data_IF_966434529637
#
_entry.id   IF_966434529637
#
_cell.length_a   1.000
_cell.length_b   1.000
_cell.length_c   1.000
_cell.angle_alpha   90.00
_cell.angle_beta   90.00
_cell.angle_gamma   90.00
#
_symmetry.space_group_name_H-M   'P 1'
#
loop_
_entity.id
_entity.type
_entity.pdbx_description
1 polymer ?
#
# COMPACT_ATOMS: atom_id res chain seq x y z
N UNK A 1 -33.45 -35.27 -43.61
CA UNK A 1 -33.04 -35.44 -44.66
C UNK A 1 -31.91 -34.63 -45.74
N UNK A 2 -31.42 -35.13 -46.38
CA UNK A 2 -30.74 -34.41 -48.04
C UNK A 2 -31.56 -33.64 -48.58
N UNK A 3 -31.30 -32.65 -48.81
CA UNK A 3 -30.25 -32.20 -49.97
C UNK A 3 -29.73 -30.67 -49.97
N UNK A 4 -29.20 -30.13 -50.51
CA UNK A 4 -28.72 -28.85 -50.77
C UNK A 4 -29.42 -28.51 -52.08
N UNK A 5 -29.32 -26.98 -52.92
CA UNK A 5 -29.36 -26.95 -54.10
C UNK A 5 -28.68 -25.26 -53.70
N UNK A 6 -27.57 -24.92 -54.29
CA UNK A 6 -27.36 -23.91 -54.67
C UNK A 6 -26.89 -24.16 -56.35
N UNK A 7 -27.36 -23.70 -57.04
CA UNK A 7 -27.28 -23.76 -58.89
C UNK A 7 -26.22 -23.08 -58.90
N UNK A 8 -25.17 -23.24 -59.69
CA UNK A 8 -24.31 -22.22 -60.16
C UNK A 8 -23.78 -21.66 -60.97
N UNK A 9 -23.00 -20.80 -61.14
CA UNK A 9 -22.59 -20.21 -62.75
C UNK A 9 -20.81 -20.85 -62.88
N UNK A 10 -20.54 -21.72 -63.63
CA UNK A 10 -19.12 -21.95 -63.99
C UNK A 10 -18.79 -21.45 -65.24
N UNK A 11 -17.68 -20.98 -64.91
CA UNK A 11 -16.65 -21.47 -66.28
C UNK A 11 -15.54 -20.19 -65.74
N UNK A 12 -13.96 -21.02 -65.23
CA UNK A 12 -13.58 -22.25 -65.36
C UNK A 12 -12.07 -21.87 -66.22
N UNK A 13 -10.88 -22.37 -65.16
CA UNK A 13 -9.75 -22.64 -65.48
C UNK A 13 -8.49 -22.78 -64.60
N UNK A 14 -9.24 -23.47 -63.01
CA UNK A 14 -8.11 -25.28 -62.64
C UNK A 14 -6.62 -24.54 -62.69
N UNK A 15 -6.11 -25.50 -61.63
CA UNK A 15 -6.56 -26.05 -60.73
C UNK A 15 -5.13 -25.67 -59.21
N UNK A 16 -5.35 -25.69 -58.40
CA UNK A 16 -4.62 -26.78 -57.01
C UNK A 16 -5.18 -25.94 -55.78
N UNK A 17 -5.79 -26.71 -54.82
CA UNK A 17 -6.65 -26.16 -53.61
C UNK A 17 -5.84 -26.27 -52.56
N UNK A 18 -5.99 -25.33 -51.38
CA UNK A 18 -6.11 -25.79 -50.00
C UNK A 18 -6.16 -24.69 -49.41
N UNK A 19 -7.62 -25.36 -48.43
CA UNK A 19 -9.05 -24.53 -48.12
C UNK A 19 -8.17 -23.82 -46.32
N UNK A 20 -8.67 -22.29 -46.67
CA UNK A 20 -8.41 -21.52 -45.25
C UNK A 20 -9.19 -21.90 -44.65
N UNK A 21 -9.15 -22.92 -43.65
CA UNK A 21 -10.09 -22.68 -41.85
C UNK A 21 -10.32 -21.69 -41.11
N UNK A 22 -11.61 -21.10 -40.86
CA UNK A 22 -11.66 -20.23 -39.48
C UNK A 22 -11.33 -21.08 -38.78
N UNK A 23 -9.97 -20.63 -38.09
CA UNK A 23 -10.37 -20.93 -36.98
C UNK A 23 -10.00 -20.42 -35.70
N UNK A 24 -11.29 -20.59 -34.61
CA UNK A 24 -11.27 -19.64 -33.21
C UNK A 24 -10.14 -19.45 -32.59
N UNK A 25 -9.05 -18.78 -32.50
CA UNK A 25 -8.32 -18.44 -31.73
C UNK A 25 -8.41 -18.50 -30.37
N UNK A 26 -8.34 -19.92 -30.16
CA UNK A 26 -8.22 -20.26 -28.38
C UNK A 26 -6.91 -19.69 -28.06
N UNK A 27 -6.92 -18.90 -26.49
CA UNK A 27 -5.64 -18.30 -26.38
C UNK A 27 -4.57 -18.79 -26.58
N UNK A 28 -3.09 -18.99 -27.20
CA UNK A 28 -1.69 -19.38 -27.53
C UNK A 28 -1.36 -19.43 -25.62
N UNK A 29 -1.11 -20.20 -25.30
CA UNK A 29 -0.99 -20.44 -23.79
C UNK A 29 0.73 -19.63 -24.35
N UNK A 30 1.29 -18.42 -23.97
CA UNK A 30 2.85 -18.49 -24.06
C UNK A 30 3.64 -19.12 -23.56
N UNK A 31 4.42 -19.73 -24.20
CA UNK A 31 5.49 -20.62 -23.35
C UNK A 31 6.47 -20.22 -22.19
N UNK A 32 6.37 -20.32 -20.89
CA UNK A 32 7.21 -20.16 -19.77
C UNK A 32 8.40 -20.78 -19.91
N UNK A 33 9.03 -19.90 -20.93
CA UNK A 33 10.93 -19.86 -20.70
C UNK A 33 11.44 -19.44 -19.96
N UNK A 34 12.04 -20.25 -18.97
CA UNK A 34 12.97 -19.87 -17.67
C UNK A 34 14.21 -19.49 -18.66
N UNK A 35 14.47 -17.96 -18.15
CA UNK A 35 15.45 -17.16 -18.50
C UNK A 35 15.13 -15.80 -18.08
N UNK A 36 15.59 -15.07 -17.37
CA UNK A 36 15.65 -13.86 -17.06
C UNK A 36 15.48 -12.57 -18.22
N UNK A 37 14.03 -12.52 -18.23
CA UNK A 37 13.94 -11.77 -18.83
C UNK A 37 12.78 -10.36 -18.40
N UNK A 38 13.29 -9.41 -17.95
CA UNK A 38 12.60 -8.31 -17.24
C UNK A 38 11.47 -8.14 -17.21
N UNK A 39 10.57 -8.70 -16.43
CA UNK A 39 9.13 -8.48 -16.03
C UNK A 39 9.00 -7.06 -16.96
N UNK A 40 7.74 -7.06 -18.27
CA UNK A 40 7.28 -5.95 -18.70
C UNK A 40 6.21 -5.74 -18.18
N UNK A 41 5.77 -4.83 -16.28
CA UNK A 41 4.96 -4.04 -15.97
C UNK A 41 4.30 -2.87 -16.61
N UNK A 42 4.34 -2.59 -17.51
CA UNK A 42 3.54 -1.85 -18.64
C UNK A 42 2.46 -2.83 -19.48
N UNK A 43 3.28 -4.00 -20.19
CA UNK A 43 2.55 -5.00 -21.04
C UNK A 43 1.57 -5.31 -20.17
N UNK A 44 2.06 -5.47 -18.76
CA UNK A 44 1.08 -6.67 -17.34
C UNK A 44 -0.23 -6.18 -16.77
N UNK A 45 0.24 -4.57 -16.91
CA UNK A 45 -0.88 -3.56 -16.55
C UNK A 45 -1.88 -3.22 -17.68
N UNK A 46 -1.40 -3.53 -19.08
CA UNK A 46 -2.07 -3.50 -19.71
C UNK A 46 -3.29 -4.55 -20.12
N UNK A 47 -3.26 -5.54 -20.30
CA UNK A 47 -3.77 -6.52 -19.77
C UNK A 47 -4.93 -6.65 -18.55
N UNK A 48 -4.87 -6.01 -17.32
CA UNK A 48 -5.95 -5.67 -16.37
C UNK A 48 -6.32 -4.58 -16.63
N UNK A 49 -6.27 -3.69 -17.89
CA UNK A 49 -7.40 -2.42 -18.08
C UNK A 49 -8.85 -3.24 -17.99
N UNK A 50 -9.75 -3.37 -16.51
CA UNK A 50 -11.23 -3.15 -16.87
C UNK A 50 -11.64 -1.54 -16.12
N UNK A 51 -12.87 -1.71 -15.45
CA UNK A 51 -13.45 -0.47 -15.43
C UNK A 51 -13.06 -0.21 -14.18
N UNK A 52 -12.70 -1.23 -13.05
CA UNK A 52 -11.77 -0.87 -11.78
C UNK A 52 -10.55 -0.21 -11.49
N UNK A 53 -9.71 -0.79 -13.01
CA UNK A 53 -8.36 0.06 -13.22
C UNK A 53 -8.86 1.56 -13.89
N UNK A 54 -9.61 1.95 -14.79
CA UNK A 54 -9.84 2.98 -14.81
C UNK A 54 -10.28 4.24 -13.39
N UNK A 55 -11.38 3.38 -12.39
CA UNK A 55 -11.57 4.12 -11.52
C UNK A 55 -10.50 4.16 -10.47
N UNK A 56 -9.58 3.37 -10.42
CA UNK A 56 -8.34 3.47 -9.50
C UNK A 56 -7.19 4.46 -10.25
N UNK A 57 -7.33 4.44 -11.06
CA UNK A 57 -6.23 5.38 -12.29
C UNK A 57 -6.63 6.72 -11.86
N UNK A 58 -8.21 7.07 -12.02
CA UNK A 58 -9.08 8.19 -12.04
C UNK A 58 -8.75 8.48 -10.30
N UNK A 59 -8.90 8.06 -9.51
CA UNK A 59 -8.81 8.48 -7.96
C UNK A 59 -6.77 9.08 -8.03
N UNK A 60 -6.48 7.90 -8.42
CA UNK A 60 -4.61 8.04 -7.84
C UNK A 60 -4.32 9.49 -8.75
N UNK A 61 -4.31 9.73 -10.21
CA UNK A 61 -4.49 11.43 -10.40
C UNK A 61 -5.23 12.35 -10.22
N UNK A 62 -6.20 12.57 -9.52
CA UNK A 62 -7.13 13.40 -8.94
C UNK A 62 -6.28 13.63 -7.51
N UNK A 63 -6.06 12.69 -7.28
CA UNK A 63 -5.34 12.96 -5.81
C UNK A 63 -3.92 13.37 -5.50
N UNK A 64 -3.08 13.10 -6.81
CA UNK A 64 -1.84 13.52 -7.09
C UNK A 64 -1.91 15.48 -7.34
N UNK A 65 -3.26 15.45 -8.64
CA UNK A 65 -3.02 16.56 -9.06
C UNK A 65 -4.51 17.53 -8.80
N UNK A 66 -4.36 17.46 -7.54
CA UNK A 66 -5.61 17.80 -6.86
C UNK A 66 -6.15 19.61 -7.36
N UNK A 67 -5.53 20.44 -8.10
CA UNK A 67 -5.99 21.72 -9.07
C UNK A 67 -6.05 21.16 -10.28
N UNK A 68 -6.25 20.04 -11.26
CA UNK A 68 -6.35 19.96 -11.99
C UNK A 68 -7.79 19.58 -12.80
N UNK A 69 -8.53 19.71 -13.38
CA UNK A 69 -10.34 19.19 -13.74
C UNK A 69 -10.30 17.91 -14.20
N UNK A 70 -11.42 17.58 -14.30
CA UNK A 70 -11.79 16.25 -14.90
C UNK A 70 -11.07 15.95 -16.14
N UNK A 71 -11.06 16.90 -17.03
CA UNK A 71 -10.74 17.18 -18.32
C UNK A 71 -8.97 16.47 -18.53
N UNK A 72 -8.70 17.13 -17.92
CA UNK A 72 -6.52 16.70 -17.70
C UNK A 72 -6.71 16.00 -17.17
N UNK A 73 -7.49 15.58 -16.20
CA UNK A 73 -7.25 13.99 -15.68
C UNK A 73 -7.29 12.62 -16.79
N UNK A 74 -8.81 12.87 -17.18
CA UNK A 74 -9.10 11.99 -18.68
C UNK A 74 -8.32 11.88 -19.95
N UNK A 75 -7.91 12.86 -19.62
CA UNK A 75 -6.38 12.96 -20.67
C UNK A 75 -5.57 12.30 -20.15
N UNK A 76 -5.07 12.48 -19.40
CA UNK A 76 -3.99 12.20 -18.84
C UNK A 76 -4.22 10.42 -18.32
N UNK A 77 -5.33 9.95 -17.96
CA UNK A 77 -5.62 8.40 -18.09
C UNK A 77 -5.15 7.82 -18.96
N UNK A 78 -6.38 8.53 -20.54
CA UNK A 78 -6.00 7.80 -21.64
C UNK A 78 -4.50 8.03 -22.18
N UNK A 79 -3.71 8.96 -21.94
CA UNK A 79 -2.66 9.00 -22.07
C UNK A 79 -1.33 7.52 -21.45
N UNK A 80 -1.78 7.38 -20.50
CA UNK A 80 -1.16 5.67 -19.30
C UNK A 80 -1.76 4.89 -20.44
N UNK A 81 -3.39 5.06 -20.75
CA UNK A 81 -3.78 3.41 -21.12
C UNK A 81 -2.99 3.38 -22.66
N UNK A 82 -3.06 4.52 -23.82
CA UNK A 82 -2.02 4.24 -24.91
C UNK A 82 -0.13 3.91 -24.55
N UNK A 83 0.07 4.73 -23.88
CA UNK A 83 1.38 3.97 -23.20
C UNK A 83 1.40 2.71 -22.96
N UNK A 84 0.58 1.63 -21.83
CA UNK A 84 0.79 0.56 -21.14
C UNK A 84 0.39 -0.16 -22.82
N UNK A 85 -0.19 0.01 -23.48
CA UNK A 85 -0.98 -1.43 -24.72
C UNK A 85 0.48 -0.74 -25.97
N UNK A 86 1.45 0.19 -25.98
CA UNK A 86 2.13 0.23 -26.08
C UNK A 86 3.28 -0.48 -25.81
N UNK A 87 3.42 -1.23 -24.54
CA UNK A 87 4.35 -1.80 -23.82
C UNK A 87 4.35 -3.22 -24.69
N UNK A 88 3.26 -3.48 -24.90
CA UNK A 88 3.32 -4.86 -25.30
C UNK A 88 3.83 -5.33 -26.94
N UNK A 89 4.38 -4.16 -27.61
CA UNK A 89 4.93 -4.26 -29.14
C UNK A 89 6.15 -5.43 -28.72
N UNK A 90 6.88 -5.48 -30.03
CA UNK A 90 8.23 -6.16 -30.24
C UNK A 90 9.43 -5.11 -29.54
N UNK A 91 9.03 -3.82 -30.00
CA UNK A 91 9.86 -2.43 -29.55
C UNK A 91 9.47 -2.03 -28.04
N UNK A 92 9.25 -2.82 -27.24
CA UNK A 92 8.58 -1.64 -25.82
C UNK A 92 9.63 -0.68 -24.94
N UNK A 93 9.28 0.72 -24.96
CA UNK A 93 10.27 1.36 -24.36
C UNK A 93 10.49 1.09 -22.94
N UNK A 94 11.84 1.12 -22.89
CA UNK A 94 12.75 1.10 -21.46
C UNK A 94 11.76 1.52 -20.04
N UNK A 95 10.80 1.81 -20.41
CA UNK A 95 9.96 2.84 -19.21
C UNK A 95 9.07 1.84 -18.59
N UNK A 96 8.88 0.58 -20.00
CA UNK A 96 7.81 -0.61 -19.58
C UNK A 96 8.12 -1.64 -18.85
N UNK A 97 9.06 -1.59 -18.26
CA UNK A 97 9.90 -2.04 -17.49
C UNK A 97 10.14 -1.72 -15.94
N UNK A 98 9.58 -0.49 -16.29
CA UNK A 98 9.54 0.54 -14.42
C UNK A 98 8.72 -0.38 -13.56
N UNK A 99 8.52 0.13 -12.51
CA UNK A 99 7.59 -0.41 -11.61
C UNK A 99 6.44 0.71 -12.08
N UNK A 100 5.46 0.13 -11.79
CA UNK A 100 4.01 0.79 -11.82
C UNK A 100 3.88 1.89 -11.19
N UNK A 101 4.15 2.16 -10.26
CA UNK A 101 4.50 3.69 -9.39
C UNK A 101 5.26 4.50 -10.42
N UNK A 102 6.30 3.87 -10.80
CA UNK A 102 7.06 4.80 -11.57
C UNK A 102 6.28 5.07 -12.98
N UNK A 103 5.76 4.09 -13.45
CA UNK A 103 5.09 4.23 -14.61
C UNK A 103 4.15 5.30 -14.73
N UNK A 104 3.45 5.41 -13.51
CA UNK A 104 2.00 6.46 -13.30
C UNK A 104 3.04 7.60 -13.49
N UNK A 105 3.76 7.73 -12.55
CA UNK A 105 4.32 9.18 -12.13
C UNK A 105 5.13 10.05 -12.92
N UNK A 106 5.70 9.01 -13.90
CA UNK A 106 6.59 9.54 -15.47
C UNK A 106 5.19 10.48 -15.90
N UNK A 107 4.65 9.97 -16.50
CA UNK A 107 3.31 10.17 -17.03
C UNK A 107 2.76 11.67 -16.70
N UNK A 108 2.45 12.59 -15.42
CA UNK A 108 2.51 13.14 -14.50
C UNK A 108 3.46 14.00 -14.80
N UNK A 109 4.74 13.76 -15.18
CA UNK A 109 5.94 14.35 -14.83
C UNK A 109 6.37 14.49 -16.81
N UNK A 110 5.65 14.09 -17.72
CA UNK A 110 5.55 13.94 -18.78
C UNK A 110 4.63 15.13 -19.08
N UNK A 111 3.33 15.73 -18.35
CA UNK A 111 2.13 16.57 -18.33
C UNK A 111 2.31 17.70 -18.23
N UNK A 112 3.03 18.96 -18.89
CA UNK A 112 3.03 20.25 -18.92
C UNK A 112 1.73 21.19 -18.44
N UNK A 113 0.92 20.59 -19.08
CA UNK A 113 -0.91 21.44 -18.63
C UNK A 113 -0.76 20.73 -17.20
N UNK A 114 -0.37 19.66 -16.70
CA UNK A 114 -0.94 18.94 -15.12
C UNK A 114 0.32 20.02 -14.17
N UNK A 115 1.04 19.67 -14.92
CA UNK A 115 2.16 20.39 -14.15
C UNK A 115 2.51 22.39 -13.51
N UNK A 116 1.79 22.43 -14.51
CA UNK A 116 1.56 24.05 -14.96
C UNK A 116 0.46 24.36 -13.77
N UNK A 117 -0.42 23.57 -13.46
CA UNK A 117 -1.51 23.90 -12.13
C UNK A 117 -1.25 23.41 -10.94
N UNK A 118 0.13 22.64 -10.87
CA UNK A 118 0.41 21.48 -9.49
C UNK A 118 1.99 21.96 -9.43
N UNK A 119 2.44 22.81 -9.02
CA UNK A 119 3.93 23.28 -8.49
C UNK A 119 4.35 22.86 -7.93
N UNK A 120 3.65 21.75 -6.57
CA UNK A 120 4.54 21.86 -5.77
C UNK A 120 4.99 19.75 -6.29
N UNK A 121 3.84 19.70 -7.22
CA UNK A 121 4.41 18.29 -8.33
C UNK A 121 5.37 18.67 -9.41
N UNK A 122 5.34 19.64 -9.87
CA UNK A 122 6.30 19.66 -10.61
C UNK A 122 7.88 19.57 -9.60
N UNK A 123 8.19 20.36 -9.00
CA UNK A 123 9.37 19.81 -8.09
C UNK A 123 9.54 18.82 -7.59
N UNK A 124 8.50 17.83 -7.56
CA UNK A 124 8.83 16.55 -7.57
C UNK A 124 9.12 15.53 -8.33
N UNK A 125 8.65 15.97 -9.73
CA UNK A 125 9.43 16.10 -10.89
C UNK A 125 10.54 15.92 -11.09
N UNK A 126 11.30 16.92 -10.80
CA UNK A 126 12.96 17.45 -10.54
C UNK A 126 13.69 16.21 -9.71
N UNK A 127 12.99 15.47 -9.06
CA UNK A 127 13.50 14.48 -8.31
C UNK A 127 14.41 12.96 -9.00
N UNK A 128 15.17 12.77 -8.24
CA UNK A 128 15.42 10.85 -8.54
C UNK A 128 14.18 10.23 -8.08
N UNK A 129 14.71 8.98 -9.22
CA UNK A 129 13.04 7.90 -9.10
C UNK A 129 12.80 7.88 -7.72
N UNK A 130 13.22 7.43 -6.65
CA UNK A 130 12.58 7.25 -4.99
C UNK A 130 12.37 8.49 -4.66
N UNK A 131 13.02 9.80 -4.51
CA UNK A 131 12.80 10.96 -3.73
C UNK A 131 11.59 11.79 -4.43
N UNK A 132 11.36 11.41 -5.66
CA UNK A 132 10.16 11.33 -6.60
C UNK A 132 8.41 10.82 -5.88
N UNK A 133 9.38 9.42 -5.80
CA UNK A 133 8.05 8.73 -4.81
C UNK A 133 7.30 9.07 -3.47
N UNK A 134 8.92 9.66 -3.07
CA UNK A 134 8.76 10.20 -1.52
C UNK A 134 7.89 11.73 -1.26
N UNK A 135 8.32 11.84 -2.21
CA UNK A 135 7.50 13.25 -2.57
C UNK A 135 6.22 13.59 -3.15
N UNK A 136 5.92 12.96 -3.60
CA UNK A 136 4.47 12.35 -4.05
C UNK A 136 3.79 12.01 -3.06
N UNK A 137 4.26 11.10 -2.26
CA UNK A 137 3.49 10.84 -1.47
C UNK A 137 3.46 11.46 -0.09
N UNK A 138 4.76 12.68 0.08
CA UNK A 138 3.84 14.23 1.17
C UNK A 138 3.31 14.46 0.53
N UNK A 139 3.05 14.86 -0.85
CA UNK A 139 2.34 16.26 -1.42
C UNK A 139 0.43 15.17 -0.63
N UNK A 140 0.48 14.32 -1.26
CA UNK A 140 -0.69 13.26 -1.09
C UNK A 140 -1.33 13.23 0.62
N UNK A 141 -0.15 13.77 1.59
CA UNK A 141 -0.98 13.68 2.71
C UNK A 141 -0.05 15.07 3.76
N UNK A 142 -0.50 15.36 2.99
CA UNK A 142 -0.53 17.03 3.25
C UNK A 142 -1.52 17.56 3.94
N UNK A 143 -2.42 18.02 4.61
CA UNK A 143 -3.48 18.92 5.05
C UNK A 143 -4.20 19.42 4.34
N UNK A 144 -6.26 18.89 3.94
CA UNK A 144 -6.51 18.59 2.87
C UNK A 144 -6.91 20.91 2.69
N UNK A 145 -6.97 21.00 0.84
CA UNK A 145 -6.91 22.05 1.04
C UNK A 145 -8.45 22.60 0.66
N UNK A 146 -8.61 24.04 0.84
CA UNK A 146 -10.13 24.29 0.85
C UNK A 146 -10.38 24.06 -1.27
N UNK A 147 -11.68 23.33 -1.64
CA UNK A 147 -11.63 23.33 -3.15
C UNK A 147 -13.25 23.67 -3.11
N UNK A 148 -13.70 24.22 -4.07
CA UNK A 148 -14.88 24.66 -4.25
C UNK A 148 -15.89 23.07 -3.99
N UNK A 149 -17.09 23.56 -3.60
CA UNK A 149 -18.03 22.01 -3.12
C UNK A 149 -18.25 21.56 -4.51
N UNK A 150 -18.14 20.19 -4.37
CA UNK A 150 -18.38 19.30 -5.51
C UNK A 150 -19.64 19.12 -6.33
N UNK A 151 -20.77 19.99 -5.65
CA UNK A 151 -21.97 20.33 -6.42
C UNK A 151 -23.22 21.71 -5.93
N UNK A 152 -21.96 22.34 -5.40
CA UNK A 152 -22.84 23.45 -4.74
C UNK A 152 -23.71 24.43 -5.30
N UNK A 153 -23.86 24.43 -6.58
CA UNK A 153 -24.38 24.84 -7.78
C UNK A 153 -25.90 24.36 -8.70
N UNK A 154 -26.23 23.12 -8.16
CA UNK A 154 -26.69 22.37 -8.97
C UNK A 154 -28.29 21.86 -7.56
N UNK A 155 -29.63 21.90 -8.15
CA UNK A 155 -30.88 21.48 -7.45
C UNK A 155 -30.44 19.94 -7.47
N UNK A 156 -30.89 18.88 -6.45
CA UNK A 156 -31.25 17.86 -6.50
C UNK A 156 -31.52 16.97 -8.08
N UNK A 157 -33.06 18.10 -8.72
CA UNK A 157 -33.86 18.17 -9.59
C UNK A 157 -32.44 17.80 -10.99
N UNK A 158 -31.84 19.27 -11.19
CA UNK A 158 -30.43 19.01 -11.56
C UNK A 158 -29.51 18.20 -12.02
N UNK A 159 -29.17 17.38 -10.54
CA UNK A 159 -28.43 16.88 -10.62
C UNK A 159 -28.98 15.34 -11.00
N UNK A 160 -30.26 15.27 -10.58
CA UNK A 160 -30.85 13.91 -10.98
C UNK A 160 -31.10 13.89 -13.15
N UNK A 161 -31.16 14.89 -13.43
CA UNK A 161 -31.24 15.38 -14.69
C UNK A 161 -29.89 15.32 -15.70
N UNK A 162 -29.21 15.42 -15.04
CA UNK A 162 -27.68 14.55 -15.15
C UNK A 162 -27.01 13.82 -15.35
N UNK A 163 -27.44 12.70 -14.25
CA UNK A 163 -27.51 11.42 -13.95
C UNK A 163 -28.15 10.63 -15.38
N UNK A 164 -29.41 10.88 -15.33
CA UNK A 164 -30.39 10.55 -16.80
C UNK A 164 -29.52 11.13 -18.07
N UNK A 165 -29.60 12.54 -18.00
CA UNK A 165 -28.16 12.52 -19.26
C UNK A 165 -27.29 11.95 -19.47
N UNK A 166 -26.43 11.89 -19.00
CA UNK A 166 -25.03 11.45 -18.80
C UNK A 166 -24.17 10.68 -17.39
N UNK A 167 -24.90 9.93 -17.17
CA UNK A 167 -24.43 8.80 -15.58
C UNK A 167 -23.01 8.46 -15.77
N UNK A 168 -22.46 8.29 -16.83
CA UNK A 168 -20.75 8.33 -16.73
C UNK A 168 -20.08 9.37 -16.38
N UNK A 169 -20.01 10.36 -16.52
CA UNK A 169 -20.04 12.01 -16.62
C UNK A 169 -20.27 12.28 -15.51
N UNK A 170 -21.24 12.00 -14.58
CA UNK A 170 -21.71 12.15 -13.04
C UNK A 170 -21.22 11.31 -12.21
N UNK A 171 -20.63 10.56 -12.57
CA UNK A 171 -19.74 9.48 -12.19
C UNK A 171 -18.66 10.07 -12.05
N UNK A 172 -17.72 10.18 -13.27
CA UNK A 172 -16.31 10.43 -13.21
C UNK A 172 -15.87 11.89 -12.07
N UNK A 173 -17.22 12.83 -12.33
CA UNK A 173 -17.11 14.03 -11.82
C UNK A 173 -17.17 13.97 -10.53
N UNK A 174 -18.17 12.94 -9.50
CA UNK A 174 -18.20 12.98 -8.36
C UNK A 174 -16.68 12.10 -7.64
N UNK A 175 -16.28 11.07 -8.42
CA UNK A 175 -15.43 10.12 -8.19
C UNK A 175 -13.97 11.30 -8.03
N UNK A 176 -14.03 12.54 -8.97
CA UNK A 176 -12.59 12.79 -9.21
C UNK A 176 -12.98 14.43 -7.83
N UNK A 177 -14.03 14.51 -7.66
CA UNK A 177 -14.45 15.74 -6.62
C UNK A 177 -14.20 15.40 -5.30
N UNK A 178 -14.38 14.07 -5.07
CA UNK A 178 -14.01 13.25 -3.82
C UNK A 178 -12.45 12.80 -3.36
N UNK A 179 -11.77 12.42 -4.45
CA UNK A 179 -10.33 12.17 -4.63
C UNK A 179 -9.86 13.19 -4.22
N UNK A 180 -9.93 14.60 -4.60
CA UNK A 180 -9.02 15.55 -4.81
C UNK A 180 -9.23 16.27 -3.27
N UNK A 181 -10.23 15.83 -2.28
CA UNK A 181 -10.27 15.93 -0.95
C UNK A 181 -9.70 15.02 -0.44
N UNK A 182 -9.99 13.66 -0.70
CA UNK A 182 -9.33 12.63 0.50
C UNK A 182 -8.30 11.95 -0.46
N UNK A 183 -7.20 12.70 -0.48
CA UNK A 183 -6.01 12.77 -0.72
C UNK A 183 -4.91 11.34 -0.15
N UNK A 184 -5.28 10.99 1.32
CA UNK A 184 -5.14 9.87 2.28
C UNK A 184 -5.20 8.81 2.21
N UNK A 185 -6.72 8.61 1.15
CA UNK A 185 -7.49 7.40 1.04
C UNK A 185 -6.77 6.27 -0.15
N UNK A 186 -6.61 5.16 0.15
CA UNK A 186 -6.35 3.91 -1.16
C UNK A 186 -7.07 4.33 -2.55
N UNK A 187 -6.72 3.95 -3.57
CA UNK A 187 -8.13 4.39 -4.63
C UNK A 187 -9.15 3.18 -4.75
N UNK A 188 -9.11 2.00 -3.93
CA UNK A 188 -9.57 0.84 -3.74
C UNK A 188 -10.89 1.26 -2.76
N UNK A 189 -10.41 2.05 -1.50
CA UNK A 189 -10.97 2.81 -0.67
C UNK A 189 -12.42 3.99 -1.06
N UNK A 190 -10.99 4.45 -1.87
CA UNK A 190 -12.17 5.78 -2.40
C UNK A 190 -13.32 5.15 -3.41
N UNK A 191 -12.98 4.48 -4.48
CA UNK A 191 -13.99 3.67 -5.39
C UNK A 191 -14.98 2.73 -4.58
N UNK A 192 -14.48 2.10 -3.30
CA UNK A 192 -15.82 1.79 -2.13
C UNK A 192 -17.17 3.11 -1.79
N UNK A 193 -16.14 4.11 -1.60
CA UNK A 193 -16.52 5.02 -1.15
C UNK A 193 -17.47 5.87 -2.11
N UNK A 194 -17.04 5.93 -3.22
CA UNK A 194 -17.14 6.79 -4.75
C UNK A 194 -18.24 6.17 -4.58
N UNK A 195 -18.75 4.32 -4.47
CA UNK A 195 -19.83 3.70 -5.36
C UNK A 195 -21.21 3.78 -4.20
N UNK A 196 -20.67 3.88 -2.84
CA UNK A 196 -21.89 4.09 -2.07
C UNK A 196 -22.60 5.40 -2.43
N UNK A 197 -21.80 6.57 -2.61
CA UNK A 197 -22.64 7.82 -2.80
C UNK A 197 -23.23 7.79 -4.14
N UNK A 198 -22.46 6.87 -5.11
CA UNK A 198 -23.44 7.12 -6.23
C UNK A 198 -24.49 6.16 -6.48
N UNK A 199 -24.69 5.12 -5.74
CA UNK A 199 -25.98 4.52 -5.30
C UNK A 199 -26.88 5.40 -4.53
N UNK A 200 -26.91 5.70 -3.68
CA UNK A 200 -27.69 7.62 -3.60
C UNK A 200 -28.51 8.53 -4.24
N UNK A 201 -27.47 8.50 -5.08
CA UNK A 201 -28.29 9.23 -6.43
C UNK A 201 -28.95 8.63 -7.04
N UNK A 202 -28.91 6.86 -7.42
CA UNK A 202 -29.00 6.26 -8.49
C UNK A 202 -30.82 6.03 -7.47
N UNK A 203 -30.45 5.58 -6.41
CA UNK A 203 -31.85 5.42 -5.47
C UNK A 203 -32.96 6.85 -5.57
N UNK A 204 -32.42 8.36 -5.28
CA UNK A 204 -33.12 9.12 -4.93
C UNK A 204 -33.53 10.26 -5.88
N UNK A 205 -32.95 9.95 -6.81
CA UNK A 205 -33.29 9.98 -8.43
C UNK A 205 -34.79 9.34 -9.11
N UNK A 206 -34.58 8.18 -8.82
CA UNK A 206 -36.39 7.30 -8.99
C UNK A 206 -37.12 7.43 -7.76
N UNK A 207 -37.24 8.66 -6.53
CA UNK A 207 -38.01 8.77 -5.89
C UNK A 207 -38.46 10.85 -5.98
N UNK A 208 -39.71 10.34 -7.14
CA UNK A 208 -39.84 11.95 -7.57
C UNK A 208 -40.84 12.58 -6.67
N UNK A 209 -41.63 11.81 -5.84
CA UNK A 209 -42.83 12.45 -5.06
C UNK A 209 -41.91 12.43 -3.61
N UNK A 210 -40.59 12.01 -3.42
CA UNK A 210 -40.14 12.47 -2.16
C UNK A 210 -38.65 12.77 -2.19
N UNK A 211 -37.96 13.23 -3.50
CA UNK A 211 -37.04 13.48 -3.72
C UNK A 211 -36.07 13.95 -2.47
N UNK A 212 -36.33 15.23 -2.19
CA UNK A 212 -35.94 15.96 -0.56
C UNK A 212 -35.39 15.28 0.22
N UNK A 213 -36.48 14.23 0.40
CA UNK A 213 -36.91 13.15 1.94
C UNK A 213 -35.98 12.23 1.67
N UNK A 214 -35.96 11.47 0.28
CA UNK A 214 -34.95 10.51 0.48
C UNK A 214 -33.28 11.22 0.31
N UNK A 215 -32.94 11.93 -0.16
CA UNK A 215 -31.76 12.52 -0.46
C UNK A 215 -31.12 13.13 1.03
N UNK A 216 -32.13 13.85 1.91
CA UNK A 216 -32.11 13.98 3.69
C UNK A 216 -31.69 12.87 4.24
N UNK A 217 -32.41 11.49 3.86
CA UNK A 217 -32.06 10.38 4.55
C UNK A 217 -30.95 9.51 3.93
N UNK A 218 -30.91 9.57 2.74
CA UNK A 218 -29.68 8.63 2.10
C UNK A 218 -28.44 9.59 2.60
N UNK A 219 -28.12 10.22 2.54
CA UNK A 219 -27.00 11.06 2.95
C UNK A 219 -26.53 10.97 4.42
N UNK A 220 -27.43 10.70 5.26
CA UNK A 220 -26.93 10.36 6.15
C UNK A 220 -26.73 9.19 6.73
N UNK A 221 -27.13 8.29 5.99
CA UNK A 221 -27.01 6.75 6.01
C UNK A 221 -25.24 6.83 5.16
N UNK A 222 -25.24 7.35 4.20
CA UNK A 222 -23.88 7.60 3.18
C UNK A 222 -22.68 7.98 4.45
N UNK A 223 -22.73 8.93 5.05
CA UNK A 223 -21.70 9.70 5.66
C UNK A 223 -21.60 8.17 6.85
N UNK A 224 -22.62 8.24 7.69
CA UNK A 224 -22.45 6.69 8.58
C UNK A 224 -21.39 5.68 8.05
N UNK A 225 -22.28 5.12 6.76
CA UNK A 225 -21.40 3.97 6.57
C UNK A 225 -19.63 4.53 5.76
N UNK A 226 -19.66 5.63 5.04
CA UNK A 226 -17.97 6.37 4.99
C UNK A 226 -17.46 6.63 6.33
N UNK A 227 -17.88 6.75 7.07
CA UNK A 227 -17.12 7.41 8.68
C UNK A 227 -16.68 5.50 9.50
N UNK A 228 -17.86 4.44 9.27
CA UNK A 228 -17.49 3.45 9.21
C UNK A 228 -16.26 2.36 8.42
N UNK A 229 -16.57 3.12 6.84
CA UNK A 229 -15.06 2.10 6.28
C UNK A 229 -14.33 2.97 6.39
N UNK A 230 -13.93 4.36 6.74
CA UNK A 230 -12.45 4.88 7.09
C UNK A 230 -12.12 4.30 8.34
N UNK A 231 -12.96 4.20 9.48
CA UNK A 231 -12.44 3.55 10.74
C UNK A 231 -11.84 1.73 10.88
N UNK A 232 -12.76 0.91 9.33
CA UNK A 232 -12.27 -0.03 8.59
C UNK A 232 -11.64 -0.40 8.74
N UNK A 233 -10.64 0.55 7.44
CA UNK A 233 -9.93 0.34 6.36
C UNK A 233 -8.25 1.02 7.45
N UNK A 234 -8.59 1.58 8.29
CA UNK A 234 -7.77 2.25 8.56
C UNK A 234 -6.72 1.04 9.69
N UNK A 235 -6.33 0.27 9.38
CA UNK A 235 -5.54 -1.37 9.44
C UNK A 235 -4.55 -0.97 10.66
N UNK A 236 -3.64 0.46 11.07
CA UNK A 236 -3.09 0.81 11.24
C UNK A 236 -3.58 1.14 12.97
N UNK A 237 -4.80 1.86 12.84
CA UNK A 237 -5.27 2.29 13.86
C UNK A 237 -5.83 1.20 14.79
N UNK A 238 -6.56 0.26 13.95
CA UNK A 238 -7.29 -0.74 14.16
C UNK A 238 -6.16 -1.81 14.69
N UNK A 239 -4.89 -2.03 14.26
CA UNK A 239 -4.09 -2.70 15.43
C UNK A 239 -3.19 -1.90 16.39
N UNK A 240 -3.75 -0.47 16.50
CA UNK A 240 -3.37 0.22 17.53
C UNK A 240 -4.13 -0.04 18.93
N UNK A 241 -5.23 -0.21 19.04
CA UNK A 241 -6.52 -0.40 19.30
C UNK A 241 -5.60 -0.93 21.00
N UNK A 242 -4.91 -1.90 20.65
CA UNK A 242 -4.23 -2.99 21.73
C UNK A 242 -3.35 -2.36 22.33
N UNK A 243 -3.11 -0.81 22.21
CA UNK A 243 -2.13 0.10 23.36
C UNK A 243 -0.62 0.53 22.85
N UNK A 244 -0.02 1.73 23.05
CA UNK A 244 1.28 1.91 22.75
C UNK A 244 2.39 1.01 23.10
N UNK A 245 2.27 0.33 24.16
CA UNK A 245 3.39 -0.26 24.95
C UNK A 245 3.48 -1.69 23.72
N UNK A 246 2.51 -2.44 23.31
CA UNK A 246 2.47 -3.08 22.26
C UNK A 246 3.06 -3.11 21.21
N UNK A 247 2.33 -1.68 20.66
CA UNK A 247 2.79 -1.37 19.03
C UNK A 247 4.68 -0.96 19.28
N UNK A 248 5.23 -0.29 20.13
CA UNK A 248 6.86 -0.23 20.57
C UNK A 248 7.08 -1.20 20.63
N UNK A 249 6.82 -2.56 21.13
CA UNK A 249 7.50 -3.86 21.50
C UNK A 249 7.42 -4.51 20.04
N UNK A 250 6.44 -4.57 19.17
CA UNK A 250 6.16 -4.97 18.42
C UNK A 250 7.39 -4.56 17.23
N UNK A 251 7.18 -3.25 17.22
CA UNK A 251 8.05 -2.50 16.45
C UNK A 251 10.06 -2.89 16.64
N UNK A 252 9.80 -2.77 17.93
CA UNK A 252 11.23 -3.25 18.40
C UNK A 252 11.73 -4.79 18.08
N UNK A 253 10.43 -5.75 17.76
CA UNK A 253 11.32 -7.16 17.73
C UNK A 253 11.77 -6.78 15.79
N UNK A 254 10.49 -6.22 15.41
CA UNK A 254 10.99 -5.76 13.99
C UNK A 254 12.11 -5.78 13.71
N UNK A 255 12.48 -4.28 14.47
CA UNK A 255 13.98 -3.98 14.26
C UNK A 255 15.26 -4.80 14.61
N UNK A 256 15.13 -5.51 15.26
CA UNK A 256 15.76 -6.38 16.00
C UNK A 256 16.22 -7.20 15.22
N UNK A 257 14.82 -8.05 14.41
CA UNK A 257 15.38 -9.06 13.44
C UNK A 257 15.34 -8.53 11.73
N UNK A 258 15.49 -7.35 11.75
CA UNK A 258 16.28 -6.80 10.33
C UNK A 258 17.73 -5.76 10.24
N UNK A 259 17.83 -5.45 11.78
CA UNK A 259 18.69 -5.04 11.63
C UNK A 259 19.57 -5.60 12.99
N UNK A 260 19.69 -7.23 13.33
CA UNK A 260 20.32 -7.38 14.54
C UNK A 260 21.31 -6.52 14.78
N UNK A 261 22.70 -5.94 14.26
CA UNK A 261 23.29 -5.05 14.54
C UNK A 261 23.25 -3.99 15.20
N UNK A 262 22.25 -3.23 15.06
CA UNK A 262 21.97 -2.45 16.00
C UNK A 262 21.60 -2.44 17.81
N UNK A 263 22.21 -1.13 18.35
CA UNK A 263 21.85 -0.83 19.35
C UNK A 263 20.41 -1.46 20.35
N UNK A 264 20.38 -1.63 21.76
CA UNK A 264 19.11 -1.35 22.34
C UNK A 264 18.62 0.00 22.41
N UNK A 265 19.42 0.95 22.30
CA UNK A 265 19.00 2.28 22.32
C UNK A 265 18.07 2.88 20.59
N UNK A 266 18.73 2.64 19.43
CA UNK A 266 18.34 2.44 18.55
C UNK A 266 16.84 1.92 17.72
N UNK A 267 16.96 0.32 18.80
CA UNK A 267 15.48 -0.53 18.20
C UNK A 267 14.60 0.11 19.44
N UNK A 268 14.87 0.67 20.30
CA UNK A 268 14.14 1.76 21.44
C UNK A 268 13.39 2.75 20.69
N UNK A 269 14.23 3.61 20.28
CA UNK A 269 13.51 4.91 19.58
C UNK A 269 13.19 4.63 18.53
N UNK A 270 13.17 3.47 17.52
CA UNK A 270 12.63 3.01 15.88
C UNK A 270 11.47 2.35 16.85
N UNK A 271 11.10 1.44 17.81
CA UNK A 271 9.77 0.74 18.50
C UNK A 271 9.03 2.48 19.16
N UNK A 272 9.73 3.93 19.56
CA UNK A 272 8.59 4.88 20.09
C UNK A 272 8.16 5.55 18.79
N UNK A 273 9.05 5.64 17.75
CA UNK A 273 9.17 6.62 16.56
C UNK A 273 7.90 6.25 15.64
N UNK A 274 7.57 4.75 15.51
CA UNK A 274 6.26 3.86 15.06
C UNK A 274 5.17 3.89 15.98
N UNK A 275 5.15 3.47 17.46
CA UNK A 275 4.14 3.97 18.08
C UNK A 275 3.40 5.09 18.35
N UNK A 276 4.23 6.18 18.36
CA UNK A 276 3.57 7.65 18.05
C UNK A 276 3.25 8.20 16.58
N UNK A 277 3.59 7.02 15.47
CA UNK A 277 3.15 6.81 14.33
C UNK A 277 1.43 6.89 14.35
N UNK A 278 1.58 5.43 15.02
CA UNK A 278 0.50 4.12 14.67
C UNK A 278 -0.55 4.78 15.12
N UNK A 279 -0.22 5.69 16.87
CA UNK A 279 -1.05 6.24 17.79
C UNK A 279 -2.07 7.49 16.99
N UNK A 280 -1.25 8.26 16.38
CA UNK A 280 -1.50 9.44 15.06
C UNK A 280 -2.37 9.20 14.19
N UNK A 281 -2.57 7.71 13.60
CA UNK A 281 -3.05 6.96 12.97
C UNK A 281 -4.88 7.23 13.23
N UNK A 282 -5.00 6.99 14.53
CA UNK A 282 -6.40 6.76 15.42
C UNK A 282 -7.21 8.39 15.33
N UNK A 283 -6.08 9.42 15.02
CA UNK A 283 -6.43 10.71 14.99
C UNK A 283 -6.72 11.18 13.55
N UNK A 284 -8.12 12.16 12.98
CA UNK A 284 -8.41 12.43 12.00
C UNK A 284 -8.01 13.39 11.61
N UNK A 285 -7.24 14.09 12.36
CA UNK A 285 -6.35 15.51 12.31
C UNK A 285 -4.36 15.10 11.65
N UNK A 286 -4.25 13.71 11.83
CA UNK A 286 -3.19 12.68 11.66
C UNK A 286 -2.75 11.78 10.61
N UNK A 287 -3.96 11.86 10.26
CA UNK A 287 -4.45 10.61 9.20
C UNK A 287 -3.38 10.65 7.81
N UNK A 288 -2.64 9.37 7.80
CA UNK A 288 -2.05 9.95 6.53
C UNK A 288 -2.33 8.29 6.12
N UNK A 289 -2.32 8.50 4.06
CA UNK A 289 -1.80 7.25 3.45
C UNK A 289 -1.55 5.70 4.03
N UNK A 290 -0.32 6.26 5.12
CA UNK A 290 -0.08 4.43 5.60
C UNK A 290 -0.57 4.26 6.72
N UNK A 291 -1.68 5.36 7.39
CA UNK A 291 -2.33 4.47 8.22
C UNK A 291 -3.64 3.13 7.58
N UNK A 292 -3.55 3.29 6.00
CA UNK A 292 -4.31 2.38 5.39
C UNK A 292 -3.76 1.09 4.77
N UNK A 293 -2.13 1.18 5.58
CA UNK A 293 -1.48 0.01 4.50
C UNK A 293 -1.01 -1.11 5.91
N UNK A 294 -0.58 -2.40 5.35
CA UNK A 294 -0.23 -3.37 6.73
C UNK A 294 1.05 -2.89 7.55
N UNK A 295 0.71 -3.37 8.66
CA UNK A 295 2.00 -2.60 9.68
C UNK A 295 3.29 -3.34 8.90
N UNK A 296 3.53 -4.78 8.62
CA UNK A 296 4.96 -4.60 8.10
C UNK A 296 5.44 -3.68 7.05
N UNK A 297 4.22 -3.06 6.12
CA UNK A 297 5.15 -2.41 4.98
C UNK A 297 5.45 -0.91 5.48
N UNK A 298 4.51 -0.09 6.43
CA UNK A 298 4.80 0.72 7.09
C UNK A 298 6.35 0.34 7.90
N UNK A 299 6.64 -0.28 8.65
CA UNK A 299 7.56 -0.39 9.52
C UNK A 299 8.46 -0.78 8.52
N UNK A 300 8.48 -1.94 7.14
CA UNK A 300 10.14 -1.94 6.27
C UNK A 300 10.16 -0.13 6.00
N UNK A 301 9.23 0.52 5.73
CA UNK A 301 9.27 1.95 5.07
C UNK A 301 10.10 2.84 6.21
N UNK A 302 9.59 3.04 7.58
CA UNK A 302 10.51 3.40 8.51
C UNK A 302 12.03 2.77 8.81
N UNK A 303 12.26 1.75 8.11
CA UNK A 303 13.74 1.07 8.11
C UNK A 303 14.28 1.36 7.20
N UNK A 304 13.92 1.71 6.23
CA UNK A 304 14.27 2.16 4.82
C UNK A 304 14.88 3.98 5.04
N UNK A 305 13.88 4.52 5.51
CA UNK A 305 13.81 5.62 5.92
C UNK A 305 15.20 5.87 6.82
N UNK A 306 15.53 5.11 7.61
CA UNK A 306 16.87 5.54 8.79
C UNK A 306 17.80 4.79 7.97
N UNK A 307 18.04 4.50 6.71
CA UNK A 307 18.68 3.47 6.49
C UNK A 307 19.83 4.28 5.35
N UNK A 308 20.51 5.77 5.40
CA UNK A 308 21.24 6.69 4.45
C UNK A 308 22.14 5.89 3.72
N UNK A 309 22.81 4.95 4.06
CA UNK A 309 23.90 4.11 2.99
C UNK A 309 23.91 2.71 3.25
N UNK A 310 24.81 2.04 2.43
CA UNK A 310 25.63 0.64 2.57
C UNK A 310 24.31 -0.54 2.31
N UNK A 311 24.48 -1.91 2.75
CA UNK A 311 23.63 -3.04 1.89
C UNK A 311 22.09 -2.74 2.18
N UNK A 312 21.95 -2.39 3.38
CA UNK A 312 20.80 -1.69 4.16
C UNK A 312 19.49 -0.90 2.89
N UNK A 313 20.42 0.14 2.49
CA UNK A 313 20.19 1.32 1.39
C UNK A 313 20.00 0.66 0.23
N UNK A 314 20.82 -0.52 -0.21
CA UNK A 314 20.65 -1.11 -1.80
C UNK A 314 19.55 -1.85 -1.44
N UNK A 315 19.29 -2.44 -0.33
CA UNK A 315 17.64 -3.57 -0.25
C UNK A 315 16.88 -2.72 -0.48
N UNK A 316 16.47 -1.32 0.26
CA UNK A 316 15.58 -0.65 0.32
C UNK A 316 15.48 -0.11 -1.04
N UNK A 317 16.45 0.22 -1.71
CA UNK A 317 16.02 0.47 -3.85
C UNK A 317 15.35 -0.66 -4.29
N UNK A 318 14.94 -2.17 -3.69
CA UNK A 318 15.24 -3.09 -4.81
C UNK A 318 13.04 -3.02 -4.51
N UNK A 319 12.27 -3.49 -5.61
CA UNK A 319 11.09 -3.64 -5.62
C UNK A 319 10.56 -4.15 -4.45
N UNK A 320 9.09 -4.05 -4.27
CA UNK A 320 8.51 -4.42 -3.09
C UNK A 320 8.73 -6.14 -2.67
N UNK A 321 8.15 -6.95 -3.78
CA UNK A 321 8.15 -8.05 -3.56
C UNK A 321 9.50 -8.73 -3.03
N UNK A 322 10.87 -7.75 -3.07
CA UNK A 322 12.30 -8.53 -3.38
C UNK A 322 12.78 -7.89 -2.34
N UNK A 323 12.23 -6.89 -1.48
CA UNK A 323 13.28 -6.05 -0.71
C UNK A 323 12.77 -7.20 0.83
N UNK A 324 11.78 -7.25 1.30
CA UNK A 324 11.82 -8.33 2.80
C UNK A 324 12.84 -9.07 2.38
N UNK A 325 13.07 -10.24 1.45
CA UNK A 325 13.77 -11.32 0.87
C UNK A 325 15.44 -10.69 1.45
N UNK A 326 15.50 -9.75 0.64
CA UNK A 326 16.94 -9.12 0.60
C UNK A 326 17.39 -8.64 2.22
N UNK A 327 16.78 -8.05 3.02
CA UNK A 327 16.33 -7.24 4.46
C UNK A 327 17.23 -8.61 4.90
N UNK A 328 16.01 -10.02 4.87
CA UNK A 328 16.07 -11.04 6.08
C UNK A 328 17.56 -11.65 5.82
N UNK A 329 18.33 -11.38 4.34
CA UNK A 329 19.20 -12.36 4.12
C UNK A 329 20.24 -11.04 4.55
N UNK A 330 20.49 -9.80 4.75
CA UNK A 330 21.34 -8.93 5.41
C UNK A 330 21.61 -9.04 6.70
N UNK A 331 20.21 -9.17 7.28
CA UNK A 331 19.80 -9.55 9.28
C UNK A 331 20.69 -11.03 9.44
N UNK A 332 20.08 -12.26 8.74
CA UNK A 332 20.90 -13.15 8.74
C UNK A 332 22.46 -13.42 9.26
N UNK A 333 22.80 -12.57 8.22
CA UNK A 333 24.69 -12.86 8.35
C UNK A 333 24.98 -11.82 9.38
N UNK A 334 24.12 -10.84 9.72
CA UNK A 334 24.95 -9.78 10.97
C UNK A 334 24.56 -10.82 12.31
N UNK A 335 23.28 -11.46 12.20
CA UNK A 335 22.88 -12.35 13.47
C UNK A 335 23.64 -13.15 13.85
N UNK A 336 24.62 -13.63 12.83
CA UNK A 336 25.69 -14.87 13.28
C UNK A 336 26.64 -14.18 13.69
N UNK A 337 27.09 -13.06 13.34
CA UNK A 337 28.52 -12.56 13.94
C UNK A 337 28.20 -11.71 15.01
N UNK A 338 26.74 -11.76 15.63
CA UNK A 338 26.41 -11.38 16.99
C UNK A 338 26.21 -12.49 18.40
N UNK A 339 26.62 -13.70 17.92
CA UNK A 339 26.18 -14.38 18.57
C UNK A 339 26.87 -14.71 19.54
N UNK A 340 27.79 -13.94 19.92
CA UNK A 340 28.55 -14.01 21.51
C UNK A 340 27.99 -13.40 22.38
N UNK A 341 27.64 -13.38 23.14
CA UNK A 341 27.19 -12.49 24.44
C UNK A 341 26.40 -13.12 25.60
N UNK A 342 27.28 -13.28 26.70
CA UNK A 342 26.37 -13.72 27.87
C UNK A 342 25.45 -12.84 28.84
N UNK A 343 24.61 -13.59 29.18
CA UNK A 343 23.07 -12.67 30.00
C UNK A 343 24.09 -11.71 30.81
N UNK A 344 24.03 -10.37 30.52
CA UNK A 344 24.95 -9.93 31.94
C UNK A 344 23.14 -9.97 33.25
N UNK A 345 22.99 -10.52 34.17
CA UNK A 345 22.58 -10.77 35.45
C UNK A 345 22.22 -9.74 36.20
N UNK A 346 23.08 -8.65 36.14
CA UNK A 346 23.56 -7.33 37.00
C UNK A 346 22.44 -6.37 36.19
N UNK A 347 22.50 -6.25 34.77
CA UNK A 347 22.00 -5.49 34.08
C UNK A 347 20.21 -6.07 33.75
N UNK A 348 19.74 -7.50 33.99
CA UNK A 348 18.61 -7.85 34.73
C UNK A 348 17.75 -7.46 35.57
N UNK A 349 19.10 -7.39 36.54
CA UNK A 349 18.36 -7.10 37.85
C UNK A 349 17.85 -5.61 37.95
N UNK A 350 18.89 -4.64 37.09
CA UNK A 350 18.63 -2.84 37.46
C UNK A 350 17.48 -2.75 36.34
N UNK A 351 17.12 -3.36 35.69
CA UNK A 351 15.94 -3.51 34.48
C UNK A 351 14.98 -3.92 35.33
N UNK A 352 14.81 -4.41 35.96
CA UNK A 352 13.62 -5.55 36.71
C UNK A 352 13.26 -4.06 37.93
N UNK A 353 14.08 -4.15 38.24
CA UNK A 353 14.25 -2.38 39.36
C UNK A 353 12.95 -1.62 39.33
N UNK A 354 13.15 -1.01 37.48
CA UNK A 354 12.76 -0.43 36.88
C UNK A 354 10.90 -0.70 36.52
N UNK A 355 11.32 -1.89 35.73
CA UNK A 355 9.78 -2.24 35.58
C UNK A 355 10.09 -3.70 35.10
N UNK A 356 8.76 -5.01 35.31
CA UNK A 356 9.13 -5.72 34.45
C UNK A 356 9.01 -5.91 32.89
N UNK A 357 8.14 -4.60 32.89
CA UNK A 357 8.06 -4.42 30.99
C UNK A 357 9.31 -3.89 30.16
N UNK A 358 10.22 -3.61 30.78
CA UNK A 358 11.59 -3.27 30.70
C UNK A 358 12.47 -4.32 30.29
N UNK A 359 12.59 -5.91 31.56
CA UNK A 359 12.96 -7.09 31.09
C UNK A 359 12.65 -8.02 29.85
N UNK A 360 11.33 -7.51 29.96
CA UNK A 360 10.22 -8.08 28.96
C UNK A 360 10.57 -7.40 27.47
N UNK A 361 10.54 -6.78 27.35
CA UNK A 361 11.00 -5.80 25.77
C UNK A 361 12.74 -5.65 25.75
N UNK A 362 13.94 -5.81 26.55
CA UNK A 362 14.90 -6.09 26.48
C UNK A 362 15.10 -7.38 26.02
N UNK A 363 14.10 -8.83 26.80
CA UNK A 363 14.33 -10.02 26.73
C UNK A 363 13.92 -10.48 25.05
N UNK A 364 12.66 -9.34 24.68
CA UNK A 364 12.39 -9.40 23.18
C UNK A 364 13.00 -9.55 22.28
N UNK A 365 14.22 -8.42 22.08
CA UNK A 365 15.23 -7.43 21.66
C UNK A 365 15.99 -8.44 21.63
N UNK A 366 16.75 -9.08 22.28
CA UNK A 366 18.16 -9.56 22.42
C UNK A 366 17.41 -11.08 22.02
N UNK A 367 16.76 -11.99 22.10
CA UNK A 367 16.54 -13.02 21.24
C UNK A 367 15.90 -13.09 20.27
N UNK A 368 15.30 -11.73 19.51
CA UNK A 368 14.98 -11.49 18.10
C UNK A 368 15.97 -10.81 17.49
N UNK A 369 16.92 -10.36 17.82
CA UNK A 369 18.38 -10.44 16.85
C UNK A 369 19.24 -11.40 16.41
N UNK A 370 19.17 -12.42 17.74
CA UNK A 370 19.79 -13.62 17.20
C UNK A 370 18.72 -14.63 16.48
N UNK A 371 17.83 -14.49 16.84
CA UNK A 371 16.29 -15.15 16.22
C UNK A 371 15.45 -14.70 15.07
N UNK A 372 16.31 -14.21 13.69
CA UNK A 372 15.79 -13.19 12.81
C UNK A 372 13.90 -13.75 12.26
N UNK A 373 14.05 -15.08 12.60
CA UNK A 373 13.47 -15.87 11.42
C UNK A 373 12.03 -16.14 12.71
N UNK A 374 12.59 -16.50 13.60
CA UNK A 374 11.31 -17.07 14.50
C UNK A 374 10.16 -16.24 14.87
N UNK A 375 8.59 -16.91 15.04
CA UNK A 375 7.61 -16.28 15.25
C UNK A 375 7.33 -15.04 16.40
N UNK A 376 6.55 -14.40 16.05
CA UNK A 376 6.40 -12.70 17.40
C UNK A 376 6.12 -14.23 18.27
N UNK A 377 5.03 -15.22 18.21
CA UNK A 377 4.64 -15.88 19.57
C UNK A 377 5.76 -16.44 20.29
N UNK A 378 6.47 -17.10 19.70
CA UNK A 378 8.17 -18.02 19.77
C UNK A 378 8.79 -16.41 21.26
N UNK A 379 9.22 -15.38 20.24
CA UNK A 379 9.86 -14.71 20.98
C UNK A 379 8.79 -13.91 22.29
N UNK A 380 7.32 -13.90 22.46
CA UNK A 380 6.62 -13.48 23.42
C UNK A 380 6.85 -14.51 24.44
N UNK A 381 6.57 -15.60 24.31
CA UNK A 381 6.57 -16.88 25.19
C UNK A 381 7.63 -16.79 25.87
N UNK A 382 9.13 -16.66 25.10
CA UNK A 382 10.21 -16.57 25.35
C UNK A 382 10.56 -15.10 26.58
N UNK A 383 9.99 -14.13 25.95
CA UNK A 383 10.18 -13.00 26.86
C UNK A 383 9.53 -13.38 28.23
N UNK A 384 8.69 -13.88 28.19
CA UNK A 384 7.96 -14.01 29.35
C UNK A 384 8.22 -14.56 30.18
N UNK A 385 9.19 -16.07 29.56
CA UNK A 385 9.76 -16.85 30.74
C UNK A 385 11.18 -15.98 31.39
N UNK A 386 12.12 -15.35 30.55
CA UNK A 386 12.84 -14.43 31.06
C UNK A 386 12.54 -13.72 32.15
N UNK A 387 11.35 -13.07 31.38
CA UNK A 387 10.66 -11.80 32.87
C UNK A 387 10.63 -13.05 34.14
N UNK A 388 9.84 -13.66 34.04
CA UNK A 388 9.29 -14.19 35.14
C UNK A 388 10.80 -14.75 35.85
N UNK A 389 11.66 -15.34 35.27
CA UNK A 389 12.88 -15.96 35.86
C UNK A 389 13.99 -14.84 36.68
N UNK A 390 14.01 -14.11 35.92
CA UNK A 390 14.79 -12.42 36.37
C UNK A 390 13.99 -12.20 37.90
N UNK A 391 12.48 -12.09 37.50
CA UNK A 391 11.68 -11.56 38.86
C UNK A 391 12.36 -12.64 39.94
N UNK A 392 11.92 -13.63 39.48
CA UNK A 392 12.00 -14.82 40.58
C UNK A 392 13.69 -14.57 41.70
N UNK A 393 14.83 -14.51 40.28
CA UNK A 393 16.38 -14.63 41.29
C UNK A 393 16.56 -12.92 41.27
N UNK A 394 16.28 -11.97 40.73
CA UNK A 394 17.00 -10.65 41.37
C UNK A 394 15.88 -10.53 42.80
N UNK A 395 15.10 -11.65 43.34
CA UNK A 395 14.40 -11.12 44.58
C UNK A 395 15.12 -12.39 45.97
N UNK A 396 16.24 -12.90 45.10
CA UNK A 396 17.13 -13.30 46.16
C UNK A 396 17.71 -12.60 47.04
N UNK A 397 18.62 -13.44 47.69
CA UNK A 397 20.15 -12.85 48.23
C UNK A 397 20.95 -12.89 47.60
N UNK A 398 21.19 -14.21 46.66
CA UNK A 398 22.11 -14.91 45.80
C UNK A 398 21.66 -14.91 44.35
N UNK A 399 21.23 -13.95 43.57
CA UNK A 399 20.94 -13.55 42.24
C UNK A 399 21.84 -14.26 41.22
N UNK A 400 22.94 -14.34 41.96
CA UNK A 400 23.96 -15.33 40.81
C UNK A 400 23.68 -17.01 41.09
N UNK A 401 24.02 -17.46 42.42
CA UNK A 401 23.97 -18.51 42.05
C UNK A 401 22.68 -19.09 41.55
N UNK A 402 21.12 -18.03 41.89
CA UNK A 402 19.78 -18.55 41.16
C UNK A 402 20.38 -18.80 39.83
N UNK A 403 20.63 -17.65 39.12
CA UNK A 403 21.11 -17.23 37.64
C UNK A 403 21.77 -18.73 36.81
N UNK A 404 22.78 -19.25 37.26
CA UNK A 404 22.96 -20.74 37.25
C UNK A 404 22.69 -21.48 36.45
N UNK A 405 21.51 -21.79 37.53
CA UNK A 405 20.52 -23.33 37.88
C UNK A 405 19.27 -22.94 36.20
N UNK A 406 19.37 -21.91 35.90
CA UNK A 406 18.74 -21.25 34.67
C UNK A 406 19.12 -21.18 33.30
N UNK A 407 20.19 -21.13 33.60
CA UNK A 407 21.05 -20.43 32.33
C UNK A 407 20.85 -20.98 31.01
N UNK A 408 20.81 -22.23 31.03
CA UNK A 408 21.53 -22.96 30.09
C UNK A 408 19.88 -22.90 29.41
N UNK A 409 18.42 -22.80 30.18
CA UNK A 409 17.45 -22.38 28.95
C UNK A 409 16.78 -20.78 28.53
N UNK A 410 18.24 -20.10 28.69
CA UNK A 410 17.65 -18.59 27.97
C UNK A 410 18.63 -18.84 26.46
N UNK A 411 19.49 -19.47 26.20
CA UNK A 411 20.14 -19.71 24.70
C UNK A 411 19.94 -20.65 24.06
N UNK A 412 18.81 -21.61 24.11
CA UNK A 412 17.50 -22.58 23.31
C UNK A 412 16.27 -22.05 22.90
#
# INVERSE_FOLDING_TARGET
MRTSTCVAMLLFMSILFSQSSCQTHRGDRYPRNGGDRPQNTGCDLSLKVDISFKIQTLVDYSQKLIFNSLKDITRLRNGLLVFMSGCCFDKASPECFLSERTIFLSRICADDISLSKNREAFLCCGMQQLDRELCFKNLQNRPPVHLPAISSHFSQDEECLALAANKNHLVESYIHGLARRLTAFSPQMMSRISHAYILLYITCCTQVENLTGCFASKKEEFLMEMKNEIENENKICQQSKYGAAKNTLLAIIFHAQKKPSDSWKQALNFGETYARFAFNCCRTEFMTSDCFRKQSDVLYDHLCASSAAGPYRDCCLKRESEKPGCLSQLASQESRMTLNGSLNFDLLCDLSREGQEQVFSWSAYEYSRKHTDKSINTILNHSSFITNTVNHCCATKDYLACSLQVSPMFFE
#
